data_IF_513958103860
#
_entry.id   IF_513958103860
#
_cell.length_a   1.000
_cell.length_b   1.000
_cell.length_c   1.000
_cell.angle_alpha   90.00
_cell.angle_beta   90.00
_cell.angle_gamma   90.00
#
_symmetry.space_group_name_H-M   'P 1'
#
loop_
_entity.id
_entity.type
_entity.pdbx_description
1 polymer ?
#
# COMPACT_ATOMS: atom_id res chain seq x y z
N UNK A 1 -66.99 -12.34 22.88
CA UNK A 1 -67.00 -11.87 21.30
C UNK A 1 -66.42 -10.54 20.47
N UNK A 2 -67.34 -9.36 21.28
CA UNK A 2 -67.01 -8.58 20.84
C UNK A 2 -66.20 -7.46 21.36
N UNK A 3 -65.54 -7.61 22.57
CA UNK A 3 -64.66 -6.98 23.50
C UNK A 3 -63.09 -7.76 22.57
N UNK A 4 -62.93 -9.07 22.42
CA UNK A 4 -61.74 -9.51 21.44
C UNK A 4 -61.41 -8.71 20.14
N UNK A 5 -62.64 -9.18 19.64
CA UNK A 5 -62.92 -7.83 18.13
C UNK A 5 -62.24 -6.70 18.16
N UNK A 6 -62.76 -5.80 19.02
CA UNK A 6 -62.00 -4.15 19.86
C UNK A 6 -60.51 -4.46 20.06
N UNK A 7 -60.29 -5.62 20.75
CA UNK A 7 -58.76 -5.51 21.23
C UNK A 7 -58.05 -5.82 19.97
N UNK A 8 -58.47 -6.97 19.07
CA UNK A 8 -57.67 -7.30 17.91
C UNK A 8 -57.82 -5.92 16.79
N UNK A 9 -58.97 -5.45 16.91
CA UNK A 9 -58.57 -3.61 16.01
C UNK A 9 -57.68 -2.48 16.66
N UNK A 10 -57.64 -2.32 17.98
CA UNK A 10 -56.58 -2.01 18.50
C UNK A 10 -55.35 -2.44 18.49
N UNK A 11 -54.71 -3.54 18.45
CA UNK A 11 -53.75 -4.22 18.63
C UNK A 11 -52.96 -3.94 16.63
N UNK A 12 -54.13 -4.24 16.17
CA UNK A 12 -53.84 -3.85 14.43
C UNK A 12 -53.77 -2.43 14.00
N UNK A 13 -54.32 -1.65 14.59
CA UNK A 13 -53.88 0.20 14.94
C UNK A 13 -52.73 0.19 15.12
N UNK A 14 -52.41 -0.48 16.36
CA UNK A 14 -51.14 -0.10 17.33
C UNK A 14 -49.58 -0.62 16.07
N UNK A 15 -50.02 -1.72 15.42
CA UNK A 15 -48.95 -2.62 14.64
C UNK A 15 -48.92 -1.79 13.46
N UNK A 16 -49.92 -0.78 12.72
CA UNK A 16 -49.95 -0.80 11.63
C UNK A 16 -49.26 0.83 11.93
N UNK A 17 -49.57 1.71 13.01
CA UNK A 17 -48.38 2.76 13.40
C UNK A 17 -47.60 2.27 13.53
N UNK A 18 -46.85 1.37 14.34
CA UNK A 18 -45.72 1.10 14.56
C UNK A 18 -44.87 0.64 13.10
N UNK A 19 -45.76 0.47 11.72
CA UNK A 19 -44.69 -0.52 10.68
C UNK A 19 -44.36 0.87 10.21
N UNK A 20 -44.75 2.10 10.10
CA UNK A 20 -44.28 3.25 10.13
C UNK A 20 -42.83 3.73 9.91
N UNK A 21 -42.40 3.46 11.57
CA UNK A 21 -41.02 3.87 12.19
C UNK A 21 -40.49 2.60 11.77
N UNK A 22 -40.49 1.53 11.47
CA UNK A 22 -39.51 0.41 11.49
C UNK A 22 -39.25 0.80 10.12
N UNK A 23 -39.91 1.40 9.09
CA UNK A 23 -39.52 1.39 7.46
C UNK A 23 -38.64 2.88 7.12
N UNK A 24 -39.09 3.77 8.05
CA UNK A 24 -38.38 4.83 8.11
C UNK A 24 -36.64 4.83 8.63
N UNK A 25 -36.66 3.88 9.76
CA UNK A 25 -35.25 3.78 10.05
C UNK A 25 -34.05 2.97 8.83
N UNK A 26 -34.79 1.73 8.63
CA UNK A 26 -34.10 0.97 7.13
C UNK A 26 -33.92 1.47 6.47
N UNK A 27 -34.74 2.38 5.89
CA UNK A 27 -34.67 3.21 4.69
C UNK A 27 -33.39 4.31 4.81
N UNK A 28 -33.26 4.87 5.69
CA UNK A 28 -32.36 6.00 6.25
C UNK A 28 -30.99 5.08 6.69
N UNK A 29 -30.73 3.93 7.16
CA UNK A 29 -29.64 3.63 7.00
C UNK A 29 -29.18 2.86 5.57
N UNK A 30 -29.80 2.52 5.02
CA UNK A 30 -29.27 2.43 3.42
C UNK A 30 -28.61 3.23 2.95
N UNK A 31 -29.24 4.84 3.11
CA UNK A 31 -28.79 5.75 2.15
C UNK A 31 -27.54 6.55 2.61
N UNK A 32 -27.52 6.37 3.95
CA UNK A 32 -26.34 6.64 5.12
C UNK A 32 -25.19 5.59 4.31
N UNK A 33 -25.11 4.75 3.84
CA UNK A 33 -24.41 3.56 3.99
C UNK A 33 -23.93 3.36 2.13
N UNK A 34 -25.01 4.05 1.24
CA UNK A 34 -25.00 4.34 -0.41
C UNK A 34 -23.81 5.88 -0.37
N UNK A 35 -24.27 6.93 0.63
CA UNK A 35 -23.40 8.10 0.47
C UNK A 35 -21.75 7.42 1.26
N UNK A 36 -21.82 6.83 2.29
CA UNK A 36 -20.27 6.81 3.23
C UNK A 36 -19.54 5.66 1.91
N UNK A 37 -20.60 4.91 1.45
CA UNK A 37 -19.56 3.39 0.68
C UNK A 37 -18.85 4.18 -0.50
N UNK A 38 -19.49 5.57 -1.06
CA UNK A 38 -19.29 6.11 -2.50
C UNK A 38 -18.18 6.91 -2.07
N UNK A 39 -18.18 7.51 -1.16
CA UNK A 39 -16.73 8.14 -0.54
C UNK A 39 -15.95 7.47 -0.10
N UNK A 40 -15.98 6.62 0.57
CA UNK A 40 -14.74 5.45 0.88
C UNK A 40 -14.42 4.97 -0.54
N UNK A 41 -14.96 4.48 -1.20
CA UNK A 41 -14.40 3.88 -2.66
C UNK A 41 -13.55 5.39 -3.18
N UNK A 42 -14.03 6.17 -3.41
CA UNK A 42 -13.23 7.59 -3.80
C UNK A 42 -11.82 7.45 -3.19
N UNK A 43 -11.70 7.77 -1.82
CA UNK A 43 -10.44 7.36 -0.85
C UNK A 43 -9.57 6.38 -0.92
N UNK A 44 -10.31 5.48 -1.25
CA UNK A 44 -9.72 3.70 -2.19
C UNK A 44 -8.78 4.30 -3.34
N UNK A 45 -9.57 4.95 -4.43
CA UNK A 45 -8.90 4.57 -5.48
C UNK A 45 -8.23 6.01 -5.89
N UNK A 46 -8.45 7.15 -4.76
CA UNK A 46 -7.13 7.93 -4.59
C UNK A 46 -5.89 7.52 -3.85
N UNK A 47 -5.97 6.32 -2.87
CA UNK A 47 -4.78 5.93 -2.09
C UNK A 47 -4.09 5.24 -3.10
N UNK A 48 -5.18 4.23 -4.43
CA UNK A 48 -4.16 3.30 -5.08
C UNK A 48 -3.36 4.19 -5.81
N UNK A 49 -4.38 5.49 -6.15
CA UNK A 49 -3.36 6.61 -7.39
C UNK A 49 -2.37 7.08 -6.62
N UNK A 50 -1.99 7.15 -5.33
CA UNK A 50 -0.49 8.15 -4.94
C UNK A 50 0.04 6.82 -4.66
N UNK A 51 -0.24 5.12 -4.43
CA UNK A 51 0.42 3.77 -4.16
C UNK A 51 1.07 3.82 -5.43
N UNK A 52 0.64 3.68 -6.68
CA UNK A 52 1.09 3.49 -7.90
C UNK A 52 2.43 4.71 -8.37
N UNK A 53 1.78 5.65 -8.12
CA UNK A 53 2.93 7.28 -8.55
C UNK A 53 4.31 6.99 -7.67
N UNK A 54 4.27 6.16 -6.12
CA UNK A 54 5.44 5.64 -5.36
C UNK A 54 6.14 4.67 -6.06
N UNK A 55 5.33 3.90 -6.53
CA UNK A 55 5.63 2.55 -7.37
C UNK A 55 6.87 2.64 -8.88
N UNK A 56 5.61 3.83 -9.21
CA UNK A 56 6.26 4.43 -10.48
C UNK A 56 7.48 5.17 -10.35
N UNK A 57 7.40 6.21 -9.33
CA UNK A 57 8.87 7.41 -8.76
C UNK A 57 9.87 5.86 -8.21
N UNK A 58 9.50 4.83 -8.21
CA UNK A 58 10.64 3.97 -7.08
C UNK A 58 11.04 2.64 -7.91
N UNK A 59 10.23 3.04 -9.43
CA UNK A 59 10.50 2.16 -10.72
C UNK A 59 11.62 2.52 -11.13
N UNK A 60 12.29 2.94 -10.61
CA UNK A 60 14.27 3.01 -11.58
C UNK A 60 14.91 3.34 -10.29
N UNK A 61 16.01 2.00 -9.98
CA UNK A 61 15.95 0.92 -10.30
C UNK A 61 16.33 -0.07 -9.52
N UNK A 62 15.52 -1.02 -8.91
CA UNK A 62 15.52 -1.78 -8.32
C UNK A 62 16.31 -3.14 -8.47
N UNK A 63 17.20 -2.97 -9.64
CA UNK A 63 18.05 -3.65 -9.99
C UNK A 63 19.67 -3.39 -9.98
N UNK A 64 19.62 -1.84 -9.90
CA UNK A 64 21.36 -1.53 -9.32
C UNK A 64 21.00 -1.01 -7.77
N UNK A 65 21.00 -1.97 -7.24
CA UNK A 65 21.44 -1.48 -5.85
C UNK A 65 22.72 -1.15 -5.94
N UNK A 66 22.73 0.31 -5.34
CA UNK A 66 23.76 1.05 -4.93
C UNK A 66 24.79 0.04 -3.83
N UNK A 67 25.31 -1.22 -4.41
CA UNK A 67 26.80 -1.35 -3.88
C UNK A 67 27.30 0.35 -4.63
N UNK A 68 28.12 0.83 -3.69
CA UNK A 68 29.33 2.05 -3.85
C UNK A 68 29.84 1.67 -5.36
N UNK A 69 29.85 2.40 -6.39
CA UNK A 69 30.93 2.70 -7.84
C UNK A 69 32.12 2.44 -6.92
N UNK A 70 32.52 0.59 -6.90
CA UNK A 70 34.57 1.26 -6.33
C UNK A 70 34.83 2.11 -7.41
N UNK A 71 35.74 3.17 -6.56
CA UNK A 71 35.96 4.03 -7.71
C UNK A 71 37.65 3.87 -7.76
N UNK A 72 38.34 4.23 -8.89
CA UNK A 72 39.93 4.12 -9.58
C UNK A 72 40.65 4.40 -7.75
N UNK A 73 40.57 5.31 -7.24
CA UNK A 73 40.78 6.17 -6.12
C UNK A 73 40.76 4.88 -5.38
N UNK A 74 39.94 4.65 -5.16
CA UNK A 74 39.07 3.12 -3.61
C UNK A 74 40.71 2.26 -4.25
N UNK A 75 40.40 1.69 -5.30
CA UNK A 75 41.63 0.50 -5.40
C UNK A 75 42.95 1.09 -5.29
N UNK A 76 43.21 2.01 -5.80
CA UNK A 76 44.46 2.65 -5.79
C UNK A 76 44.89 2.82 -4.25
N UNK A 77 43.96 3.20 -3.12
CA UNK A 77 44.67 3.02 -2.18
C UNK A 77 44.37 1.97 -1.36
N UNK A 78 44.05 1.00 -1.67
CA UNK A 78 44.29 -0.18 -1.06
C UNK A 78 45.24 -1.14 -1.47
N UNK A 79 45.62 -0.60 -2.98
CA UNK A 79 46.91 -1.40 -3.83
C UNK A 79 48.24 -0.60 -3.50
N UNK A 80 48.10 1.12 -2.94
CA UNK A 80 49.26 1.25 -2.23
C UNK A 80 49.21 0.95 -0.39
N UNK A 81 48.44 0.88 -0.04
CA UNK A 81 47.92 -0.10 1.16
C UNK A 81 48.81 -1.40 1.38
N UNK A 82 49.00 -1.72 0.36
CA UNK A 82 50.01 -3.27 0.25
C UNK A 82 48.62 -4.69 0.44
N UNK A 83 47.78 -4.43 -0.21
CA UNK A 83 46.70 -5.38 -0.67
C UNK A 83 46.82 -5.89 -2.34
N UNK A 84 47.16 -6.86 -2.54
CA UNK A 84 46.97 -7.52 -3.95
C UNK A 84 45.82 -7.43 -4.24
N UNK A 85 45.54 -7.78 -5.71
CA UNK A 85 44.29 -7.47 -6.62
C UNK A 85 43.60 -8.45 -6.25
N UNK A 86 43.69 -9.88 -6.30
CA UNK A 86 43.23 -10.62 -5.88
C UNK A 86 42.63 -10.32 -4.37
N UNK A 87 43.20 -10.45 -2.90
CA UNK A 87 42.70 -9.62 -2.10
C UNK A 87 41.31 -8.73 -2.00
N UNK A 88 41.57 -7.38 -2.94
CA UNK A 88 41.02 -6.58 -3.38
C UNK A 88 39.61 -6.85 -4.01
N UNK A 89 39.80 -7.63 -4.84
CA UNK A 89 38.74 -8.18 -5.83
C UNK A 89 37.54 -8.87 -4.77
N UNK A 90 38.29 -10.33 -3.76
CA UNK A 90 37.38 -10.82 -2.98
C UNK A 90 36.98 -10.36 -1.59
N UNK A 91 37.45 -8.71 -0.87
CA UNK A 91 37.26 -7.72 -0.16
C UNK A 91 35.83 -6.53 -1.02
N UNK A 92 35.79 -6.63 -2.33
CA UNK A 92 34.55 -5.50 -2.81
C UNK A 92 33.93 -6.25 -3.81
N UNK A 93 33.66 -7.34 -3.78
CA UNK A 93 33.33 -8.57 -4.74
C UNK A 93 33.03 -8.59 -6.26
N UNK A 94 34.00 -7.90 -6.34
CA UNK A 94 34.13 -7.46 -8.41
C UNK A 94 35.69 -8.74 -8.74
N UNK A 95 35.20 -9.00 -9.94
CA UNK A 95 36.03 -9.57 -10.93
C UNK A 95 37.66 -9.14 -10.83
N UNK A 96 38.42 -9.59 -10.49
CA UNK A 96 40.03 -9.27 -10.45
C UNK A 96 40.10 -8.73 -11.83
N UNK A 97 39.70 -8.51 -12.94
CA UNK A 97 39.80 -8.47 -14.35
C UNK A 97 39.41 -7.01 -14.15
N UNK A 98 38.49 -6.63 -13.25
CA UNK A 98 37.72 -5.06 -13.20
C UNK A 98 39.05 -4.12 -12.24
N UNK A 99 39.20 -4.80 -11.62
CA UNK A 99 40.20 -3.97 -10.37
C UNK A 99 41.73 -4.24 -11.04
N UNK A 100 42.14 -5.46 -12.24
CA UNK A 100 43.37 -4.72 -13.01
C UNK A 100 43.09 -3.36 -13.97
N UNK A 101 41.98 -3.58 -14.55
CA UNK A 101 41.19 -2.44 -15.75
C UNK A 101 41.54 -0.85 -15.12
N UNK A 102 40.79 -0.86 -13.66
CA UNK A 102 41.21 0.17 -13.01
C UNK A 102 42.30 0.67 -12.13
N UNK A 103 42.99 -0.37 -12.19
CA UNK A 103 44.65 -0.02 -11.61
C UNK A 103 45.74 0.56 -13.24
N UNK A 104 44.89 -0.07 -14.73
CA UNK A 104 45.70 0.48 -15.45
C UNK A 104 45.39 1.40 -16.32
N UNK A 105 44.37 2.15 -16.19
CA UNK A 105 44.16 3.21 -16.52
C UNK A 105 44.80 5.04 -15.86
#
# INVERSE_FOLDING_TARGET
MEMTIIILLAASMILYVLSFFQKSAVHKVEQQLEHHSIQMMQEIYQLKKKIKSIEEEHTIPALDAQKPALSRDDVLSMYEEGYSVEDIADMTGKMTEDIEELLSH
#
